data_IF_717365469834
#
_entry.id   IF_717365469834
#
_cell.length_a   1.000
_cell.length_b   1.000
_cell.length_c   1.000
_cell.angle_alpha   90.00
_cell.angle_beta   90.00
_cell.angle_gamma   90.00
#
_symmetry.space_group_name_H-M   'P 1'
#
loop_
_entity.id
_entity.type
_entity.pdbx_description
1 polymer ?
#
# COMPACT_ATOMS: atom_id res chain seq x y z
N UNK A 1 -0.94 0.94 -28.79
CA UNK A 1 -1.03 0.18 -27.30
C UNK A 1 -2.82 -0.27 -27.78
N UNK A 2 -3.41 -1.59 -28.34
CA UNK A 2 -4.30 -1.82 -28.80
C UNK A 2 -5.78 -1.74 -28.10
N UNK A 3 -6.76 -0.89 -28.04
CA UNK A 3 -7.97 -0.43 -27.37
C UNK A 3 -8.51 -1.65 -26.29
N UNK A 4 -8.46 -2.29 -27.12
CA UNK A 4 -8.77 -3.68 -26.38
C UNK A 4 -8.19 -4.29 -25.38
N UNK A 5 -7.04 -3.95 -25.12
CA UNK A 5 -6.32 -4.33 -23.99
C UNK A 5 -6.13 -3.18 -23.36
N UNK A 6 -6.44 -1.78 -23.45
CA UNK A 6 -6.54 -1.32 -22.31
C UNK A 6 -7.98 -1.74 -21.87
N UNK A 7 -8.94 -1.85 -22.36
CA UNK A 7 -10.58 -2.07 -21.39
C UNK A 7 -9.87 -3.14 -21.01
N UNK A 8 -9.33 -4.24 -21.48
CA UNK A 8 -8.88 -5.11 -20.46
C UNK A 8 -8.38 -5.20 -19.12
N UNK A 9 -7.08 -4.49 -18.99
CA UNK A 9 -6.26 -3.54 -18.14
C UNK A 9 -7.23 -3.00 -17.18
N UNK A 10 -8.36 -2.34 -17.62
CA UNK A 10 -8.95 -1.36 -16.71
C UNK A 10 -10.19 -2.13 -16.09
N UNK A 11 -10.57 -3.01 -16.51
CA UNK A 11 -12.09 -4.18 -15.99
C UNK A 11 -10.80 -5.20 -14.84
N UNK A 12 -9.60 -5.67 -15.33
CA UNK A 12 -8.97 -6.38 -14.08
C UNK A 12 -8.87 -5.33 -13.03
N UNK A 13 -8.37 -4.02 -13.67
CA UNK A 13 -8.29 -2.93 -12.08
C UNK A 13 -9.22 -2.73 -11.31
N UNK A 14 -10.60 -2.47 -11.96
CA UNK A 14 -11.91 -2.85 -11.52
C UNK A 14 -11.95 -3.98 -10.06
N UNK A 15 -11.80 -5.36 -10.83
CA UNK A 15 -12.22 -5.96 -10.68
C UNK A 15 -11.68 -6.31 -9.30
N UNK A 16 -9.90 -5.81 -9.16
CA UNK A 16 -8.99 -6.18 -8.13
C UNK A 16 -9.44 -4.96 -7.36
N UNK A 17 -10.21 -4.09 -7.00
CA UNK A 17 -10.11 -3.16 -6.62
C UNK A 17 -11.96 -3.17 -5.84
N UNK A 18 -12.53 -3.96 -6.21
CA UNK A 18 -13.78 -4.31 -5.44
C UNK A 18 -13.44 -5.67 -4.65
N UNK A 19 -12.69 -6.49 -5.31
CA UNK A 19 -12.32 -7.32 -4.18
C UNK A 19 -11.60 -7.12 -3.16
N UNK A 20 -10.35 -6.17 -2.99
CA UNK A 20 -9.84 -5.21 -1.86
C UNK A 20 -10.48 -4.73 -1.26
N UNK A 21 -11.76 -3.92 -1.26
CA UNK A 21 -12.98 -3.33 -0.97
C UNK A 21 -13.43 -4.13 -0.13
N UNK A 22 -13.94 -5.08 -0.96
CA UNK A 22 -14.75 -6.61 -0.15
C UNK A 22 -14.02 -7.19 1.42
N UNK A 23 -12.48 -7.49 0.84
CA UNK A 23 -11.70 -7.92 1.97
C UNK A 23 -11.56 -6.60 2.92
N UNK A 24 -12.48 -5.87 3.05
CA UNK A 24 -12.04 -4.94 3.76
C UNK A 24 -10.61 -4.08 3.65
N UNK A 25 -10.21 -4.37 2.70
CA UNK A 25 -8.43 -3.98 2.88
C UNK A 25 -8.70 -2.94 1.40
N UNK A 26 -8.75 -1.61 2.26
CA UNK A 26 -8.90 -0.35 1.15
C UNK A 26 -7.12 -0.31 1.35
N UNK A 27 -6.89 0.62 0.18
CA UNK A 27 -5.74 -0.27 -0.93
C UNK A 27 -4.55 0.84 -1.14
N UNK A 28 -3.40 0.13 0.25
CA UNK A 28 -2.39 0.47 0.85
C UNK A 28 -1.78 1.11 -1.15
N UNK A 29 -1.75 0.29 -1.72
CA UNK A 29 -1.24 0.31 -3.43
C UNK A 29 -1.48 1.65 -3.84
N UNK A 30 -3.00 2.01 -3.45
CA UNK A 30 -2.76 3.18 -4.35
C UNK A 30 -2.79 4.30 -3.48
N UNK A 31 -2.38 4.09 -2.26
CA UNK A 31 -2.03 5.29 -1.62
C UNK A 31 -0.75 5.39 -1.82
N UNK A 32 0.74 4.31 -2.02
CA UNK A 32 1.95 4.20 -2.57
C UNK A 32 1.86 4.83 -3.91
N UNK A 33 0.86 4.81 -5.12
CA UNK A 33 0.95 4.85 -5.94
C UNK A 33 0.32 6.67 -6.34
N UNK A 34 -0.14 6.96 -5.32
CA UNK A 34 -0.20 8.77 -5.12
C UNK A 34 0.81 9.18 -5.08
N UNK A 35 1.57 8.55 -3.90
CA UNK A 35 3.14 9.17 -3.17
C UNK A 35 4.22 9.19 -4.09
N UNK A 36 4.23 7.97 -4.79
CA UNK A 36 5.26 7.68 -5.79
C UNK A 36 5.45 8.75 -7.34
N UNK A 37 3.48 8.71 -7.74
CA UNK A 37 3.62 9.72 -8.70
C UNK A 37 3.61 11.60 -8.41
N UNK A 38 3.66 11.69 -7.20
CA UNK A 38 3.40 13.22 -6.32
C UNK A 38 5.05 13.36 -6.03
N UNK A 39 5.84 12.50 -5.97
CA UNK A 39 7.08 13.23 -5.67
C UNK A 39 8.14 12.66 -6.81
N UNK A 40 7.85 11.58 -8.23
CA UNK A 40 8.17 10.49 -9.28
C UNK A 40 9.06 10.17 -8.66
N UNK A 41 8.92 9.11 -8.11
CA UNK A 41 10.06 8.42 -7.29
C UNK A 41 9.49 6.99 -7.06
N UNK A 42 10.48 6.08 -7.42
CA UNK A 42 9.79 4.30 -7.27
C UNK A 42 9.56 4.37 -6.12
N UNK A 43 8.54 3.49 -5.76
CA UNK A 43 8.38 3.19 -4.47
C UNK A 43 9.58 2.47 -3.43
N UNK A 44 10.20 1.84 -3.80
CA UNK A 44 11.39 0.93 -3.13
C UNK A 44 12.67 2.22 -2.81
N UNK A 45 12.35 3.51 -3.38
CA UNK A 45 13.73 4.86 -2.91
C UNK A 45 13.11 5.46 -2.34
N UNK A 46 11.54 5.47 -1.61
CA UNK A 46 10.67 6.25 -0.70
C UNK A 46 11.94 6.15 0.67
N UNK A 47 11.94 7.63 0.93
CA UNK A 47 12.52 7.67 2.28
C UNK A 47 11.87 8.29 3.37
N UNK A 48 12.18 8.34 4.48
CA UNK A 48 11.44 9.05 5.74
C UNK A 48 10.98 10.40 4.91
N UNK A 49 12.22 11.03 4.85
CA UNK A 49 12.01 12.74 4.39
C UNK A 49 10.81 13.30 3.32
N UNK A 50 11.05 12.23 2.40
CA UNK A 50 10.09 12.61 1.38
C UNK A 50 8.76 12.03 1.97
N UNK A 51 8.16 11.20 2.50
CA UNK A 51 7.16 11.28 3.17
C UNK A 51 6.80 12.59 4.49
N UNK A 52 7.87 13.30 5.09
CA UNK A 52 7.51 13.89 5.37
C UNK A 52 6.92 15.16 4.85
N UNK A 53 7.65 15.38 3.39
CA UNK A 53 7.71 16.69 2.58
C UNK A 53 6.17 16.10 1.90
N UNK A 54 6.11 15.21 1.82
CA UNK A 54 4.57 15.07 1.21
C UNK A 54 3.51 14.94 1.86
N UNK A 55 3.35 14.41 3.24
CA UNK A 55 2.49 14.56 4.33
C UNK A 55 2.28 16.27 4.67
N UNK A 56 3.22 17.07 4.81
CA UNK A 56 3.06 18.41 4.73
C UNK A 56 2.71 19.48 3.86
N UNK A 57 2.83 18.24 2.42
CA UNK A 57 1.77 19.37 1.38
C UNK A 57 0.25 19.11 1.30
N UNK A 58 0.34 17.91 1.93
CA UNK A 58 -1.07 16.85 2.24
C UNK A 58 -1.93 17.86 2.98
N UNK A 59 -1.51 18.28 3.84
CA UNK A 59 -2.40 18.44 5.48
C UNK A 59 -2.52 20.05 4.79
N UNK A 60 -2.19 20.83 4.04
CA UNK A 60 -2.85 22.09 3.45
C UNK A 60 -3.69 22.08 2.26
N UNK A 61 -3.74 20.93 1.43
CA UNK A 61 -4.76 20.35 0.04
C UNK A 61 -5.85 20.16 0.63
N UNK A 62 -6.13 18.88 1.68
CA UNK A 62 -6.70 18.33 1.95
C UNK A 62 -7.25 18.02 3.30
N UNK A 63 -8.68 17.47 3.56
CA UNK A 63 -9.15 17.25 4.91
C UNK A 63 -8.39 16.22 5.39
N UNK A 64 -8.61 16.60 6.70
CA UNK A 64 -7.79 15.59 7.91
C UNK A 64 -8.11 14.30 7.36
N UNK A 65 -9.49 13.97 7.03
CA UNK A 65 -9.74 12.85 7.27
C UNK A 65 -8.88 11.83 6.00
N UNK A 66 -8.66 12.65 5.01
CA UNK A 66 -8.15 11.96 3.42
C UNK A 66 -6.47 11.85 4.32
N UNK A 67 -6.23 12.85 5.11
CA UNK A 67 -4.57 12.65 5.27
C UNK A 67 -4.55 11.57 6.17
N UNK A 68 -5.66 11.13 7.34
CA UNK A 68 -5.49 10.23 7.82
C UNK A 68 -5.69 9.05 7.46
N UNK A 69 -6.66 8.68 6.57
CA UNK A 69 -6.71 7.50 5.68
C UNK A 69 -5.57 6.98 5.02
N UNK A 70 -4.99 8.00 4.38
CA UNK A 70 -3.75 7.66 3.64
C UNK A 70 -2.31 7.02 4.86
N UNK A 71 -2.49 8.13 5.91
CA UNK A 71 -1.13 7.83 7.02
C UNK A 71 -1.45 6.53 7.26
N UNK A 72 -2.65 5.79 7.55
CA UNK A 72 -3.06 4.45 8.52
C UNK A 72 -2.67 3.60 6.89
N UNK A 73 -3.11 3.58 5.84
CA UNK A 73 -2.57 2.69 4.74
C UNK A 73 -0.75 2.64 4.50
N UNK A 74 -0.05 3.71 4.72
CA UNK A 74 1.68 3.70 5.10
C UNK A 74 1.52 3.04 5.54
N UNK A 75 0.95 3.05 6.91
CA UNK A 75 1.30 2.22 8.22
C UNK A 75 1.06 0.96 7.90
N UNK A 76 0.16 0.57 7.46
CA UNK A 76 -0.54 -1.09 7.10
C UNK A 76 0.56 -1.40 6.41
N UNK A 77 1.17 -1.05 5.08
CA UNK A 77 2.07 -1.39 4.52
C UNK A 77 3.34 -1.65 4.96
N UNK A 78 3.66 -1.08 5.35
CA UNK A 78 5.28 -1.23 6.26
C UNK A 78 4.78 -2.16 7.28
N UNK A 79 3.49 -2.44 8.18
CA UNK A 79 3.77 -3.47 8.95
C UNK A 79 3.74 -4.86 8.17
N UNK A 80 3.31 -4.78 6.88
CA UNK A 80 2.68 -5.81 6.14
C UNK A 80 3.89 -6.18 5.15
N UNK A 81 5.01 -5.38 4.66
CA UNK A 81 6.72 -6.14 3.94
C UNK A 81 7.24 -5.87 5.30
N UNK A 82 7.25 -5.26 6.35
CA UNK A 82 8.45 -5.53 7.76
C UNK A 82 8.14 -7.12 8.74
N UNK A 83 6.93 -7.17 8.92
CA UNK A 83 6.71 -8.64 9.64
C UNK A 83 5.90 -9.49 9.27
N UNK A 84 6.62 -9.77 7.74
CA UNK A 84 6.83 -11.72 6.99
C UNK A 84 7.85 -12.16 7.76
N UNK A 85 8.95 -10.99 8.09
CA UNK A 85 10.52 -12.20 8.84
C UNK A 85 10.13 -12.29 10.14
N UNK A 86 9.14 -11.91 10.71
CA UNK A 86 8.75 -12.12 12.12
C UNK A 86 7.50 -13.13 12.58
N UNK A 87 6.34 -13.74 11.67
CA UNK A 87 5.46 -14.05 11.83
C UNK A 87 5.98 -15.81 11.33
N UNK A 88 6.75 -15.71 10.13
CA UNK A 88 7.35 -17.39 9.98
C UNK A 88 8.66 -17.79 10.71
N UNK A 89 8.74 -17.37 12.20
CA UNK A 89 9.23 -17.90 13.05
C UNK A 89 8.50 -18.24 14.04
N UNK A 90 6.77 -18.37 14.47
CA UNK A 90 6.43 -18.86 15.51
C UNK A 90 5.86 -20.42 15.24
N UNK A 91 5.95 -21.02 13.75
CA UNK A 91 5.77 -22.53 13.73
C UNK A 91 6.61 -23.64 14.02
N UNK A 92 7.34 -23.57 14.70
CA UNK A 92 8.78 -23.87 14.80
C UNK A 92 9.57 -24.57 16.38
N UNK A 93 8.85 -25.24 16.89
CA UNK A 93 8.71 -25.86 18.33
C UNK A 93 7.59 -26.53 18.91
N UNK A 94 7.53 -27.91 19.27
CA UNK A 94 8.59 -28.71 19.16
C UNK A 94 7.74 -30.19 18.78
N UNK A 95 7.87 -31.14 18.29
CA UNK A 95 7.90 -32.57 18.87
C UNK A 95 9.21 -33.26 18.63
N UNK A 96 9.76 -33.30 19.30
CA UNK A 96 11.12 -34.16 19.58
C UNK A 96 10.70 -35.92 19.21
N UNK A 97 11.19 -36.77 18.61
CA UNK A 97 11.88 -37.96 18.87
C UNK A 97 11.78 -38.57 20.10
N UNK A 98 10.83 -39.08 20.32
CA UNK A 98 11.23 -41.24 21.01
C UNK A 98 9.92 -41.31 20.65
#
# INVERSE_FOLDING_TARGET
MNNEQQQRSDYLYEQHVTHLTLQGKRPALLMVRRITHHLDKSPDTLTTDDLKRYFAQLIKTYSWSTVRINHNGLRKLWMSYLLPSLTACQNGTKLVSV
#
